data_IF_427298842536
#
_entry.id   IF_427298842536
#
_cell.length_a   1.000
_cell.length_b   1.000
_cell.length_c   1.000
_cell.angle_alpha   90.00
_cell.angle_beta   90.00
_cell.angle_gamma   90.00
#
_symmetry.space_group_name_H-M   'P 1'
#
loop_
_entity.id
_entity.type
_entity.pdbx_description
1 polymer ?
#
# COMPACT_ATOMS: atom_id res chain seq x y z
N UNK A 1 -11.41 -18.88 44.05
CA UNK A 1 -12.45 -19.29 43.14
C UNK A 1 -13.11 -18.57 42.55
N UNK A 2 -12.38 -17.33 42.13
CA UNK A 2 -13.55 -16.52 41.06
C UNK A 2 -13.48 -16.94 39.45
N UNK A 3 -14.53 -17.67 38.89
CA UNK A 3 -14.73 -17.81 37.54
C UNK A 3 -13.86 -17.24 36.66
N UNK A 4 -13.05 -17.93 35.99
CA UNK A 4 -12.56 -17.41 34.57
C UNK A 4 -13.93 -17.89 33.76
N UNK A 5 -14.57 -16.86 33.69
CA UNK A 5 -15.94 -16.44 32.89
C UNK A 5 -14.52 -16.23 31.01
N UNK A 6 -14.59 -17.27 30.64
CA UNK A 6 -14.28 -17.97 29.22
C UNK A 6 -15.25 -16.62 28.42
N UNK A 7 -14.02 -15.84 27.87
CA UNK A 7 -14.15 -14.74 27.26
C UNK A 7 -14.66 -15.94 25.42
N UNK A 8 -16.12 -16.22 25.87
CA UNK A 8 -16.12 -17.12 24.72
C UNK A 8 -15.95 -16.25 23.45
N UNK A 9 -15.69 -16.49 22.69
CA UNK A 9 -15.19 -16.60 21.85
C UNK A 9 -16.59 -15.90 20.36
N UNK A 10 -17.03 -15.37 21.01
CA UNK A 10 -18.22 -14.29 20.01
C UNK A 10 -17.25 -13.74 18.51
N UNK A 11 -17.30 -14.81 17.63
CA UNK A 11 -16.77 -14.52 16.48
C UNK A 11 -18.07 -13.54 16.28
N UNK A 12 -17.67 -12.32 15.92
CA UNK A 12 -18.80 -11.46 15.75
C UNK A 12 -18.61 -11.48 14.18
N UNK A 13 -19.81 -12.08 13.84
CA UNK A 13 -19.71 -12.09 12.55
C UNK A 13 -19.46 -11.03 11.53
N UNK A 14 -18.17 -10.41 11.35
CA UNK A 14 -17.34 -9.41 10.68
C UNK A 14 -18.43 -9.05 9.81
N UNK A 15 -19.38 -8.18 9.48
CA UNK A 15 -20.35 -7.67 8.33
C UNK A 15 -19.07 -7.87 6.93
N UNK A 16 -19.74 -8.73 5.81
CA UNK A 16 -19.21 -8.85 4.66
C UNK A 16 -19.14 -7.81 4.25
N UNK A 17 -17.86 -6.87 4.02
CA UNK A 17 -17.38 -5.54 3.10
C UNK A 17 -17.08 -6.42 1.85
N UNK A 18 -17.96 -6.24 0.91
CA UNK A 18 -18.05 -6.24 -0.21
C UNK A 18 -16.73 -5.73 -1.17
N UNK A 19 -16.26 -4.69 -0.67
CA UNK A 19 -14.98 -3.91 -1.49
C UNK A 19 -14.04 -4.58 -0.30
N UNK A 20 -13.62 -5.36 0.77
CA UNK A 20 -12.41 -5.86 1.50
C UNK A 20 -12.70 -7.49 1.91
N UNK A 21 -12.55 -8.08 0.77
CA UNK A 21 -12.86 -9.68 0.69
C UNK A 21 -11.87 -10.67 0.92
N UNK A 22 -11.53 -10.98 2.40
CA UNK A 22 -9.80 -11.16 2.67
C UNK A 22 -9.69 -13.10 2.65
N UNK A 23 -9.14 -13.73 2.13
CA UNK A 23 -8.39 -14.69 1.85
C UNK A 23 -7.55 -15.08 2.93
N UNK A 24 -7.64 -16.09 3.46
CA UNK A 24 -6.36 -16.30 5.25
C UNK A 24 -5.60 -17.46 4.43
N UNK A 25 -3.66 -17.32 4.18
CA UNK A 25 -3.13 -18.15 3.91
C UNK A 25 -2.52 -19.12 5.09
N UNK A 26 -2.77 -20.48 5.42
CA UNK A 26 -2.51 -21.20 6.18
C UNK A 26 -0.77 -21.16 6.33
N UNK A 27 -0.41 -20.30 6.28
CA UNK A 27 1.44 -19.99 6.43
C UNK A 27 1.85 -19.84 7.41
N UNK A 28 2.76 -20.39 8.38
CA UNK A 28 3.04 -20.36 9.51
C UNK A 28 4.52 -19.60 9.74
N UNK A 29 4.35 -18.10 10.86
CA UNK A 29 5.38 -17.68 10.39
C UNK A 29 6.28 -17.83 11.81
N UNK A 30 6.19 -18.92 11.99
CA UNK A 30 7.59 -19.77 13.19
C UNK A 30 8.83 -18.94 12.62
N UNK A 31 9.06 -18.89 11.70
CA UNK A 31 10.53 -18.24 11.25
C UNK A 31 10.82 -17.05 12.16
N UNK A 32 9.86 -16.25 12.06
CA UNK A 32 9.53 -14.85 12.58
C UNK A 32 10.93 -14.76 14.08
N UNK A 33 10.15 -16.06 14.75
CA UNK A 33 10.62 -16.19 16.16
C UNK A 33 12.28 -16.21 16.05
N UNK A 34 12.70 -16.78 15.23
CA UNK A 34 14.16 -16.66 14.75
C UNK A 34 15.00 -15.61 15.21
N UNK A 35 14.08 -14.42 14.07
CA UNK A 35 14.50 -13.19 13.77
C UNK A 35 14.98 -12.76 15.12
N UNK A 36 16.39 -12.02 15.31
CA UNK A 36 16.76 -11.35 17.00
C UNK A 36 16.11 -9.88 16.69
N UNK A 37 16.26 -9.03 17.88
CA UNK A 37 16.48 -7.88 18.29
C UNK A 37 17.26 -7.04 17.07
N UNK A 38 18.31 -7.31 17.27
CA UNK A 38 19.82 -7.11 16.38
C UNK A 38 19.56 -7.37 14.81
N UNK A 39 19.08 -8.27 14.50
CA UNK A 39 18.66 -8.32 13.15
C UNK A 39 17.75 -7.12 12.95
N UNK A 40 16.62 -7.30 13.86
CA UNK A 40 15.68 -6.26 12.89
C UNK A 40 16.23 -4.78 13.09
N UNK A 41 17.10 -4.48 14.15
CA UNK A 41 17.62 -3.10 14.60
C UNK A 41 18.42 -3.02 12.74
N UNK A 42 19.11 -3.70 11.91
CA UNK A 42 19.86 -3.61 11.27
C UNK A 42 19.21 -3.90 9.88
N UNK A 43 17.85 -4.24 9.93
CA UNK A 43 16.88 -3.94 8.93
C UNK A 43 16.46 -2.74 9.28
N UNK A 44 16.16 -2.41 9.68
CA UNK A 44 15.61 -0.92 10.04
C UNK A 44 16.63 -0.07 9.50
N UNK A 45 17.62 -0.21 9.60
CA UNK A 45 18.89 1.05 9.44
C UNK A 45 18.41 0.65 7.78
N UNK A 46 18.98 -0.46 7.29
CA UNK A 46 18.42 -0.75 5.81
C UNK A 46 17.68 0.19 5.26
N UNK A 47 16.24 -0.03 5.83
CA UNK A 47 14.93 0.74 5.24
C UNK A 47 14.87 1.76 5.25
N UNK A 48 15.08 2.33 6.30
CA UNK A 48 14.93 3.87 6.41
C UNK A 48 15.78 4.27 6.37
N UNK A 49 17.15 4.15 6.31
CA UNK A 49 18.16 4.64 5.91
C UNK A 49 19.13 4.84 4.91
N UNK A 50 19.82 3.74 5.04
CA UNK A 50 20.54 3.19 3.38
C UNK A 50 19.36 3.01 2.60
N UNK A 51 18.57 2.54 2.55
CA UNK A 51 18.05 2.28 0.58
C UNK A 51 17.05 3.96 0.19
N UNK A 52 16.58 4.83 1.64
CA UNK A 52 16.12 5.98 0.92
C UNK A 52 17.33 7.08 0.51
N UNK A 53 18.36 7.16 1.25
CA UNK A 53 19.91 7.53 0.86
C UNK A 53 20.69 7.39 -0.94
N UNK A 54 20.31 6.06 -0.66
CA UNK A 54 20.88 5.58 -2.30
C UNK A 54 19.85 5.70 -3.35
N UNK A 55 18.66 6.03 -2.89
CA UNK A 55 17.75 6.51 -4.27
C UNK A 55 17.54 7.91 -4.24
N UNK A 56 18.00 8.83 -3.28
CA UNK A 56 17.87 10.19 -3.40
C UNK A 56 18.94 10.11 -3.96
N UNK A 57 20.00 9.67 -4.26
CA UNK A 57 21.49 10.03 -4.56
C UNK A 57 21.50 9.58 -6.02
N UNK A 58 20.55 8.76 -6.45
CA UNK A 58 20.47 8.10 -7.78
C UNK A 58 19.46 9.59 -8.41
N UNK A 59 18.59 9.46 -7.95
CA UNK A 59 17.33 10.37 -8.65
C UNK A 59 18.46 11.63 -8.61
N UNK A 60 18.82 12.45 -7.76
CA UNK A 60 20.19 13.87 -8.12
C UNK A 60 21.44 13.53 -8.90
N UNK A 61 21.73 12.48 -8.82
CA UNK A 61 23.49 12.54 -9.61
C UNK A 61 23.34 11.40 -10.84
N UNK A 62 22.39 10.39 -11.12
CA UNK A 62 22.28 9.81 -12.54
C UNK A 62 20.97 9.98 -12.97
N UNK A 63 20.74 10.99 -13.55
CA UNK A 63 19.39 11.47 -14.08
C UNK A 63 18.12 9.76 -14.51
N UNK A 64 18.31 9.54 -12.65
CA UNK A 64 17.32 8.62 -13.15
C UNK A 64 16.13 8.53 -13.48
N UNK A 65 15.51 9.79 -13.81
CA UNK A 65 14.06 10.06 -14.13
C UNK A 65 14.13 9.92 -15.55
N UNK A 66 15.02 10.16 -16.51
CA UNK A 66 15.34 9.62 -17.52
C UNK A 66 15.61 8.16 -17.84
N UNK A 67 16.22 7.73 -17.41
CA UNK A 67 16.59 6.19 -17.53
C UNK A 67 15.26 5.18 -17.28
N UNK A 68 14.74 5.60 -15.81
CA UNK A 68 13.29 5.22 -15.74
C UNK A 68 12.19 5.71 -16.64
N UNK A 69 11.89 6.59 -17.64
CA UNK A 69 10.84 6.69 -18.86
C UNK A 69 11.52 6.20 -19.85
N UNK A 70 12.43 6.21 -19.96
CA UNK A 70 13.18 4.94 -21.10
C UNK A 70 12.66 3.79 -21.43
N UNK A 71 13.37 3.28 -20.03
CA UNK A 71 12.86 1.79 -19.61
C UNK A 71 11.56 1.60 -19.75
N UNK A 72 10.64 2.41 -19.13
CA UNK A 72 8.87 2.51 -19.18
C UNK A 72 8.55 2.16 -20.81
N UNK A 73 9.25 3.63 -21.58
CA UNK A 73 8.51 3.16 -23.08
C UNK A 73 9.23 1.92 -23.97
N UNK A 74 9.98 1.58 -23.40
CA UNK A 74 10.08 0.21 -24.04
C UNK A 74 9.07 -1.10 -23.62
N UNK A 75 9.18 -1.12 -22.09
CA UNK A 75 8.28 -2.05 -21.70
C UNK A 75 6.35 -2.05 -22.19
N UNK A 76 6.35 -0.75 -22.12
CA UNK A 76 4.84 -0.24 -22.64
C UNK A 76 4.97 -0.69 -24.56
N UNK A 77 5.93 -0.43 -24.99
CA UNK A 77 5.99 -0.74 -26.55
C UNK A 77 5.89 -2.02 -27.11
N UNK A 78 6.60 -2.71 -26.26
CA UNK A 78 6.39 -4.34 -25.94
C UNK A 78 5.36 -4.98 -25.07
N UNK A 79 4.29 -4.52 -24.84
CA UNK A 79 3.48 -5.23 -24.34
C UNK A 79 2.92 -6.55 -24.38
N UNK A 80 3.44 -7.87 -23.86
CA UNK A 80 3.19 -8.93 -24.28
C UNK A 80 2.87 -10.03 -23.27
N UNK A 81 2.06 -10.80 -23.34
CA UNK A 81 1.98 -11.76 -22.56
C UNK A 81 3.09 -12.16 -21.22
N UNK A 82 4.19 -12.06 -21.81
CA UNK A 82 5.28 -12.56 -20.73
C UNK A 82 5.54 -10.91 -19.76
N UNK A 83 5.37 -9.74 -19.94
CA UNK A 83 5.29 -8.99 -19.20
C UNK A 83 4.38 -9.15 -18.57
N UNK A 84 3.11 -9.30 -18.96
CA UNK A 84 2.04 -9.71 -17.98
C UNK A 84 2.11 -10.41 -16.89
N UNK A 85 3.03 -11.82 -16.62
CA UNK A 85 3.38 -12.62 -16.71
C UNK A 85 4.29 -11.77 -15.17
N UNK A 86 5.30 -11.02 -15.73
CA UNK A 86 6.34 -11.07 -14.95
C UNK A 86 5.92 -9.70 -13.96
N UNK A 87 4.86 -9.18 -14.90
CA UNK A 87 4.04 -8.25 -13.83
C UNK A 87 3.27 -8.29 -12.37
N UNK A 88 2.78 -9.78 -12.95
CA UNK A 88 2.05 -9.91 -11.42
C UNK A 88 3.41 -10.70 -10.40
N UNK A 89 4.05 -11.68 -11.37
CA UNK A 89 5.63 -11.85 -10.67
C UNK A 89 5.41 -11.23 -9.33
N UNK A 90 6.35 -10.07 -10.22
CA UNK A 90 6.83 -8.82 -9.07
C UNK A 90 5.83 -7.98 -8.31
N UNK A 91 4.25 -8.31 -8.11
CA UNK A 91 3.37 -7.36 -7.49
C UNK A 91 3.35 -8.28 -6.84
N UNK A 92 3.16 -9.97 -6.55
CA UNK A 92 3.18 -10.60 -5.20
C UNK A 92 3.91 -10.89 -4.95
N UNK A 93 5.34 -10.73 -5.51
CA UNK A 93 6.74 -10.64 -4.60
C UNK A 93 6.73 -9.77 -3.68
N UNK A 94 6.69 -8.50 -4.08
CA UNK A 94 6.75 -7.12 -3.44
C UNK A 94 5.51 -6.71 -2.39
N UNK A 95 4.22 -6.81 -2.70
CA UNK A 95 3.30 -7.08 -1.62
C UNK A 95 3.38 -8.12 -0.74
N UNK A 96 4.18 -9.09 -0.96
CA UNK A 96 4.90 -10.32 0.33
C UNK A 96 5.32 -9.81 1.09
N UNK A 97 7.06 -8.99 0.42
CA UNK A 97 7.98 -8.32 1.34
C UNK A 97 7.46 -7.20 2.47
N UNK A 98 6.39 -6.64 1.58
CA UNK A 98 5.59 -5.33 2.12
C UNK A 98 4.87 -5.69 4.04
N UNK A 99 3.91 -6.60 3.42
CA UNK A 99 3.56 -6.81 4.29
C UNK A 99 4.03 -8.27 5.41
N UNK A 100 5.31 -8.56 5.34
CA UNK A 100 6.24 -8.98 6.19
C UNK A 100 7.30 -8.46 6.71
N UNK A 101 7.54 -6.81 5.72
CA UNK A 101 8.30 -6.03 6.57
C UNK A 101 7.51 -5.48 7.98
N UNK A 102 6.06 -5.22 7.89
CA UNK A 102 5.18 -5.23 8.98
C UNK A 102 5.61 -5.64 9.93
N UNK A 103 5.36 -7.12 9.57
CA UNK A 103 5.58 -8.32 10.89
C UNK A 103 6.71 -8.46 11.34
N UNK A 104 7.94 -7.95 10.59
CA UNK A 104 9.38 -8.62 11.25
C UNK A 104 9.50 -7.11 12.35
N UNK A 105 9.10 -5.64 11.65
CA UNK A 105 9.37 -4.48 12.74
C UNK A 105 7.95 -4.77 14.02
N UNK A 106 6.34 -5.27 13.69
CA UNK A 106 5.95 -5.68 14.57
C UNK A 106 6.09 -6.02 16.09
N UNK A 107 7.39 -7.04 15.44
CA UNK A 107 7.58 -8.12 17.06
C UNK A 107 8.75 -7.24 17.71
N UNK A 108 9.51 -6.17 17.04
CA UNK A 108 10.25 -4.96 18.03
C UNK A 108 9.40 -5.08 19.27
N UNK A 109 8.43 -4.41 19.17
CA UNK A 109 7.09 -3.91 19.70
C UNK A 109 5.77 -4.75 20.23
N UNK A 110 6.30 -6.35 20.07
CA UNK A 110 5.24 -7.28 21.09
C UNK A 110 4.29 -7.78 20.42
N UNK A 111 3.96 -6.89 18.89
CA UNK A 111 2.54 -7.13 18.33
C UNK A 111 2.59 -8.40 17.83
N UNK A 112 1.80 -9.10 18.32
CA UNK A 112 1.52 -10.82 17.65
C UNK A 112 0.96 -10.55 16.27
N UNK A 113 1.52 -11.65 15.39
CA UNK A 113 1.41 -11.40 14.19
C UNK A 113 0.27 -13.29 13.70
N UNK A 114 -0.86 -13.31 13.98
CA UNK A 114 -1.64 -14.85 14.34
C UNK A 114 -1.57 -15.05 12.64
N UNK A 115 -1.85 -14.07 11.67
CA UNK A 115 -3.03 -14.77 10.67
C UNK A 115 -1.81 -13.84 9.28
N UNK A 116 -2.07 -14.29 7.89
CA UNK A 116 -1.39 -13.76 6.96
C UNK A 116 -2.60 -14.04 5.58
N UNK A 117 -2.25 -13.28 4.49
CA UNK A 117 -3.31 -14.00 3.54
C UNK A 117 -3.40 -12.55 2.60
N UNK A 118 -4.08 -12.81 1.66
CA UNK A 118 -4.68 -12.16 0.63
C UNK A 118 -5.89 -11.89 0.31
N UNK A 119 -6.22 -9.99 0.07
CA UNK A 119 -7.28 -10.12 0.26
C UNK A 119 -7.93 -8.91 -1.31
N UNK A 120 -9.15 -9.13 -1.76
CA UNK A 120 -9.76 -8.59 -2.72
C UNK A 120 -9.89 -7.04 -1.72
N UNK A 121 -9.33 -5.66 -2.41
CA UNK A 121 -9.72 -4.75 -1.77
C UNK A 121 -10.31 -3.85 -2.52
N UNK A 122 -11.12 -3.00 -2.99
CA UNK A 122 -11.63 -2.56 -3.73
C UNK A 122 -11.71 -3.39 -5.63
N UNK A 123 -12.08 -4.72 -5.24
CA UNK A 123 -11.90 -5.38 -6.64
C UNK A 123 -10.48 -5.62 -6.99
N UNK A 124 -9.03 -5.14 -6.26
CA UNK A 124 -7.36 -5.03 -6.27
C UNK A 124 -7.18 -6.34 -5.62
N UNK A 125 -6.15 -7.21 -5.81
CA UNK A 125 -5.28 -8.11 -5.50
C UNK A 125 -4.87 -7.04 -4.27
N UNK A 126 -4.63 -7.43 -3.26
CA UNK A 126 -3.65 -7.22 -1.79
C UNK A 126 -3.27 -8.03 -1.16
N UNK A 127 -1.92 -7.66 -0.52
CA UNK A 127 -1.82 -8.65 0.72
C UNK A 127 -1.70 -8.29 1.97
N UNK A 128 -1.93 -9.00 3.27
CA UNK A 128 -2.42 -8.65 4.87
C UNK A 128 -1.60 -9.13 5.77
N UNK A 129 -0.95 -8.75 6.18
CA UNK A 129 -0.75 -9.67 7.36
C UNK A 129 -1.68 -8.54 8.86
N UNK A 130 -1.98 -9.11 9.52
CA UNK A 130 -3.05 -9.09 11.04
C UNK A 130 -1.75 -8.86 11.76
N UNK A 131 -2.20 -7.50 12.14
CA UNK A 131 -1.30 -6.98 13.63
C UNK A 131 -2.37 -7.04 14.48
N UNK A 132 -2.34 -8.15 15.49
CA UNK A 132 -2.82 -8.11 15.84
C UNK A 132 -2.56 -7.52 17.68
N UNK A 133 -3.37 -6.01 17.71
CA UNK A 133 -3.06 -5.78 19.24
C UNK A 133 -2.25 -4.28 18.55
N UNK A 134 -1.96 -3.73 17.43
CA UNK A 134 -1.38 -2.55 17.15
C UNK A 134 -2.07 -1.40 17.52
N UNK A 135 -3.60 -1.12 17.90
CA UNK A 135 -4.26 -0.23 18.50
C UNK A 135 -4.23 0.10 19.79
N UNK A 136 -3.12 -0.85 20.66
CA UNK A 136 -3.08 -0.98 22.38
C UNK A 136 -1.61 -0.27 22.40
N UNK A 137 -0.62 0.11 21.38
CA UNK A 137 0.67 0.62 20.89
C UNK A 137 0.33 2.20 21.24
N UNK A 138 0.52 2.52 22.58
CA UNK A 138 0.58 3.74 23.21
C UNK A 138 1.11 5.06 22.22
N UNK A 139 2.36 4.69 21.98
CA UNK A 139 3.56 5.48 21.18
C UNK A 139 3.29 5.12 19.53
N UNK A 140 2.90 6.64 19.39
CA UNK A 140 2.52 6.65 17.89
C UNK A 140 3.96 6.61 17.22
N UNK A 141 5.26 6.57 17.55
CA UNK A 141 6.49 6.67 16.49
C UNK A 141 6.61 5.08 16.51
N UNK A 142 6.34 4.32 17.20
CA UNK A 142 6.04 2.68 16.97
C UNK A 142 5.13 2.20 16.15
N UNK A 143 3.57 2.68 16.17
CA UNK A 143 3.27 2.36 15.40
C UNK A 143 3.59 3.49 13.42
N UNK A 144 3.91 3.73 13.69
CA UNK A 144 4.33 5.20 12.63
C UNK A 144 5.21 3.94 12.16
N UNK A 145 6.54 3.42 12.82
CA UNK A 145 7.36 2.74 12.50
C UNK A 145 7.35 1.61 11.95
N UNK A 146 6.42 0.68 12.38
CA UNK A 146 5.70 -0.41 11.96
C UNK A 146 4.64 -0.21 10.51
N UNK A 147 4.11 0.74 10.55
CA UNK A 147 3.27 1.10 9.30
C UNK A 147 4.03 1.40 7.90
N UNK A 148 5.26 2.21 8.33
CA UNK A 148 5.85 2.99 7.22
C UNK A 148 6.87 1.81 7.05
N UNK A 149 7.26 0.45 7.47
CA UNK A 149 8.15 -0.33 7.28
C UNK A 149 8.08 -1.10 6.09
N UNK A 150 6.24 -1.29 5.87
CA UNK A 150 5.74 -2.06 4.66
C UNK A 150 6.78 -0.99 3.29
N UNK A 151 6.49 0.31 3.02
CA UNK A 151 6.93 1.51 2.27
C UNK A 151 8.39 0.80 2.27
N UNK A 152 9.19 1.12 3.29
CA UNK A 152 10.72 1.41 3.29
C UNK A 152 11.23 -0.09 3.17
N UNK A 153 10.45 -1.03 2.77
CA UNK A 153 10.72 -2.41 2.05
C UNK A 153 10.74 -2.74 0.29
N UNK A 154 10.01 -1.91 0.24
CA UNK A 154 9.40 -1.42 -0.99
C UNK A 154 10.75 -0.65 -1.78
N UNK A 155 11.20 0.34 -0.86
CA UNK A 155 12.24 1.29 -1.48
C UNK A 155 13.25 0.14 -1.09
N UNK A 156 13.14 -0.23 -0.01
CA UNK A 156 14.71 -1.40 -0.39
C UNK A 156 14.68 -2.49 -1.80
N UNK A 157 13.56 -2.52 -1.61
CA UNK A 157 13.79 -3.54 -3.28
C UNK A 157 13.87 -2.35 -4.50
N UNK A 158 13.41 -1.28 -4.74
CA UNK A 158 13.60 -0.17 -5.88
C UNK A 158 15.22 -0.09 -5.65
N UNK A 159 15.87 0.07 -4.72
CA UNK A 159 17.17 0.27 -4.42
C UNK A 159 17.64 -1.14 -5.09
N UNK A 160 17.32 -1.86 -4.72
CA UNK A 160 18.24 -3.46 -5.16
C UNK A 160 17.77 -3.22 -6.69
N UNK A 161 16.84 -2.87 -6.89
CA UNK A 161 16.55 -3.10 -8.20
C UNK A 161 17.29 -2.19 -9.50
N UNK A 162 17.12 -0.82 -9.26
CA UNK A 162 18.37 0.12 -9.73
C UNK A 162 19.83 -0.74 -9.70
N UNK A 163 20.59 -1.08 -8.93
CA UNK A 163 21.93 -1.84 -8.71
C UNK A 163 22.02 -3.21 -9.78
N UNK A 164 20.69 -3.61 -9.46
CA UNK A 164 20.46 -4.67 -10.68
C UNK A 164 20.49 -4.53 -12.10
N UNK A 165 20.05 -2.79 -12.18
CA UNK A 165 19.96 -2.33 -13.91
C UNK A 165 21.41 -2.01 -14.21
N UNK A 166 22.56 -1.68 -13.27
CA UNK A 166 23.47 -1.33 -13.42
C UNK A 166 24.88 -2.26 -13.66
N UNK A 167 24.67 -3.12 -13.29
CA UNK A 167 25.23 -4.71 -13.14
C UNK A 167 25.20 -5.62 -13.73
N UNK A 168 23.71 -5.82 -14.70
CA UNK A 168 23.10 -7.25 -15.43
C UNK A 168 22.30 -6.36 -16.47
N UNK A 169 22.37 -7.53 -17.96
CA UNK A 169 21.77 -7.29 -19.09
C UNK A 169 20.49 -7.33 -18.85
N UNK A 170 19.87 -8.03 -18.31
CA UNK A 170 18.06 -7.68 -17.67
C UNK A 170 17.81 -6.52 -17.27
N UNK A 171 17.91 -5.26 -17.99
CA UNK A 171 17.40 -3.75 -17.13
C UNK A 171 16.10 -3.65 -17.53
N UNK A 172 15.31 -4.27 -18.30
CA UNK A 172 13.72 -4.14 -18.51
C UNK A 172 12.90 -4.77 -17.68
N UNK A 173 13.21 -5.99 -17.29
CA UNK A 173 12.95 -6.94 -15.87
C UNK A 173 12.97 -6.30 -14.43
N UNK A 174 14.16 -5.55 -14.52
CA UNK A 174 14.59 -4.67 -12.59
C UNK A 174 13.90 -3.29 -12.91
N UNK A 175 13.70 -2.76 -14.41
CA UNK A 175 13.03 -1.64 -13.92
C UNK A 175 11.57 -2.02 -13.89
N UNK A 176 11.45 -3.13 -14.42
CA UNK A 176 9.74 -3.19 -13.93
C UNK A 176 9.46 -3.39 -12.49
N UNK A 177 10.65 -4.36 -11.57
CA UNK A 177 10.54 -4.28 -10.64
C UNK A 177 10.56 -3.16 -9.98
N UNK A 178 11.01 -2.42 -10.26
CA UNK A 178 11.72 -1.14 -9.60
C UNK A 178 10.37 0.09 -9.13
N UNK A 179 9.51 -0.21 -11.01
CA UNK A 179 7.96 0.65 -11.46
C UNK A 179 7.55 0.38 -10.27
N UNK A 180 7.37 -0.81 -10.04
CA UNK A 180 6.09 -1.84 -9.04
C UNK A 180 6.09 -1.31 -8.16
N UNK A 181 7.31 -1.22 -7.50
CA UNK A 181 7.85 -1.37 -5.95
C UNK A 181 7.83 0.27 -5.62
N UNK A 182 7.60 1.29 -6.46
CA UNK A 182 7.98 2.99 -6.06
C UNK A 182 6.12 3.01 -6.65
N UNK A 183 5.43 2.05 -7.23
CA UNK A 183 3.88 2.26 -7.32
C UNK A 183 3.24 1.58 -6.05
N UNK A 184 3.85 0.89 -5.56
CA UNK A 184 3.27 0.14 -4.29
C UNK A 184 3.54 1.16 -3.26
N UNK A 185 4.43 1.67 -2.92
CA UNK A 185 5.20 2.68 -1.94
C UNK A 185 4.20 3.72 -2.05
N UNK A 186 3.96 4.61 -3.30
CA UNK A 186 3.28 5.92 -3.13
C UNK A 186 1.78 5.46 -3.28
N UNK A 187 0.98 4.52 -3.23
CA UNK A 187 -0.57 3.67 -2.82
C UNK A 187 -0.33 3.12 -1.76
N UNK A 188 0.64 2.90 -1.19
CA UNK A 188 0.16 3.02 0.04
C UNK A 188 0.82 4.21 1.29
N UNK A 189 1.86 4.95 0.69
CA UNK A 189 1.68 6.16 1.23
C UNK A 189 0.18 7.47 1.47
N UNK A 190 -0.51 6.97 0.06
CA UNK A 190 -1.90 7.68 -0.31
C UNK A 190 -2.85 7.51 1.36
N UNK A 191 -3.07 8.82 1.40
CA UNK A 191 -4.06 8.76 2.21
C UNK A 191 -5.50 8.14 2.76
N UNK A 192 -5.53 7.01 2.57
CA UNK A 192 -6.48 6.13 2.26
C UNK A 192 -6.92 5.00 2.98
N UNK A 193 -8.80 5.01 3.47
CA UNK A 193 -8.52 4.61 4.86
C UNK A 193 -7.89 3.13 5.29
N UNK A 194 -8.01 2.44 4.09
CA UNK A 194 -7.31 0.70 4.18
C UNK A 194 -5.72 0.36 3.70
N UNK A 195 -4.98 1.68 3.47
CA UNK A 195 -3.64 1.83 3.08
C UNK A 195 -3.01 2.33 4.74
N UNK A 196 -1.62 1.76 4.66
CA UNK A 196 -0.92 2.19 5.68
C UNK A 196 -0.83 4.00 6.09
N UNK A 197 -0.83 4.77 5.57
CA UNK A 197 -0.46 6.24 5.17
C UNK A 197 -2.28 6.85 5.93
N UNK A 198 -3.52 6.37 4.98
CA UNK A 198 -4.15 6.58 6.19
C UNK A 198 -4.86 5.94 7.23
N UNK A 199 -4.40 4.49 7.28
CA UNK A 199 -4.05 3.98 8.55
C UNK A 199 -3.47 5.22 10.01
N UNK A 200 -2.13 5.45 9.58
CA UNK A 200 -1.67 6.52 10.01
C UNK A 200 -2.38 8.08 10.11
N UNK A 201 -2.54 8.54 8.92
CA UNK A 201 -3.79 10.02 9.35
C UNK A 201 -4.77 9.77 10.18
N UNK A 202 -5.65 8.78 9.75
CA UNK A 202 -6.65 8.35 10.72
C UNK A 202 -6.15 9.15 12.52
N UNK A 203 -5.46 7.78 12.70
CA UNK A 203 -4.61 7.55 14.21
C UNK A 203 -3.58 8.87 14.46
N UNK A 204 -2.83 9.67 13.65
CA UNK A 204 -2.72 10.99 13.96
C UNK A 204 -3.89 11.88 14.29
N UNK A 205 -4.93 11.92 13.33
CA UNK A 205 -6.11 13.18 13.54
C UNK A 205 -7.24 12.63 14.58
N UNK A 206 -6.87 11.17 15.32
CA UNK A 206 -7.71 11.26 16.40
C UNK A 206 -7.35 11.72 17.89
N UNK A 207 -5.89 11.90 17.79
CA UNK A 207 -5.51 12.64 18.91
C UNK A 207 -5.99 14.37 19.04
N UNK A 208 -6.40 14.43 18.20
CA UNK A 208 -7.39 16.31 17.68
C UNK A 208 -8.60 16.32 17.41
N UNK A 209 -9.46 14.84 17.88
CA UNK A 209 -11.17 14.97 17.82
C UNK A 209 -11.92 15.64 16.67
N UNK A 210 -10.73 15.18 15.56
CA UNK A 210 -11.12 15.02 14.24
C UNK A 210 -12.25 14.05 13.62
N UNK A 211 -12.85 13.29 13.60
CA UNK A 211 -13.19 12.12 13.93
C UNK A 211 -14.24 11.83 12.45
N UNK A 212 -15.29 13.16 12.98
CA UNK A 212 -16.21 13.15 11.88
C UNK A 212 -16.11 14.25 10.43
N UNK A 213 -14.89 14.96 10.57
CA UNK A 213 -14.58 15.61 9.35
C UNK A 213 -13.13 14.67 8.64
N UNK A 214 -12.56 13.23 9.39
CA UNK A 214 -12.40 12.52 9.03
C UNK A 214 -12.80 11.47 7.93
N UNK A 215 -13.67 11.28 8.60
CA UNK A 215 -14.85 10.02 7.74
C UNK A 215 -15.44 10.95 6.07
N UNK A 216 -15.63 12.51 6.30
CA UNK A 216 -15.96 13.12 5.30
C UNK A 216 -14.69 13.16 4.02
N UNK A 217 -13.10 12.97 4.86
CA UNK A 217 -12.21 13.04 3.97
C UNK A 217 -11.92 12.08 3.31
N UNK A 218 -11.92 10.87 4.07
CA UNK A 218 -11.74 9.39 3.32
C UNK A 218 -13.27 9.48 2.19
N UNK A 219 -14.39 9.88 2.75
CA UNK A 219 -15.19 9.25 1.83
C UNK A 219 -15.24 10.35 0.46
N UNK A 220 -15.04 11.30 0.30
CA UNK A 220 -14.22 12.12 -0.82
C UNK A 220 -13.12 11.32 -1.41
N UNK A 221 -12.20 11.12 -1.02
CA UNK A 221 -10.74 10.23 -1.35
C UNK A 221 -11.55 9.37 -1.90
N UNK A 222 -12.53 8.32 -1.24
CA UNK A 222 -12.56 7.08 -1.86
C UNK A 222 -13.56 7.06 -3.19
N UNK A 223 -14.47 8.08 -3.22
CA UNK A 223 -15.58 8.77 -3.97
C UNK A 223 -14.30 8.93 -5.62
N UNK A 224 -13.55 9.84 -5.22
CA UNK A 224 -12.71 10.13 -5.92
C UNK A 224 -11.99 9.38 -6.99
N UNK A 225 -11.14 8.02 -6.54
CA UNK A 225 -10.63 7.00 -6.53
C UNK A 225 -11.07 6.09 -7.50
N UNK A 226 -12.57 5.77 -6.79
CA UNK A 226 -13.73 4.94 -7.90
C UNK A 226 -14.11 6.04 -9.04
N UNK A 227 -14.11 6.97 -9.00
CA UNK A 227 -14.45 8.05 -9.89
C UNK A 227 -13.35 7.87 -10.91
N UNK A 228 -12.26 7.56 -10.77
CA UNK A 228 -10.97 7.93 -11.69
C UNK A 228 -10.73 6.23 -12.29
N UNK A 229 -11.02 5.37 -11.79
CA UNK A 229 -11.41 3.89 -12.02
C UNK A 229 -12.23 3.83 -12.90
N UNK A 230 -13.17 4.62 -13.13
CA UNK A 230 -14.74 4.25 -13.94
C UNK A 230 -14.17 5.07 -15.13
N UNK A 231 -14.05 6.24 -14.52
CA UNK A 231 -13.10 7.07 -15.81
C UNK A 231 -12.43 6.33 -16.78
N UNK A 232 -11.62 5.54 -16.36
CA UNK A 232 -10.29 5.22 -16.86
C UNK A 232 -11.12 3.79 -17.90
N UNK A 233 -11.69 2.89 -17.25
CA UNK A 233 -12.62 2.18 -18.09
C UNK A 233 -13.78 2.02 -18.95
N UNK A 234 -14.18 3.51 -18.80
CA UNK A 234 -15.27 3.88 -19.86
C UNK A 234 -14.45 4.55 -20.53
N UNK A 235 -13.17 5.22 -20.72
CA UNK A 235 -12.38 5.86 -21.72
C UNK A 235 -11.64 4.97 -21.98
N UNK A 236 -11.17 3.81 -21.40
CA UNK A 236 -10.62 2.40 -22.75
C UNK A 236 -11.51 1.82 -23.31
N UNK A 237 -12.93 1.93 -23.04
CA UNK A 237 -14.10 1.13 -23.75
C UNK A 237 -14.41 2.04 -25.26
N UNK A 238 -14.72 3.47 -24.17
CA UNK A 238 -15.44 4.70 -25.42
C UNK A 238 -14.09 5.51 -26.31
N UNK A 239 -12.89 4.73 -26.41
CA UNK A 239 -11.95 5.43 -26.91
C UNK A 239 -12.18 5.47 -28.64
N UNK A 240 -13.36 5.95 -28.82
CA UNK A 240 -13.58 6.67 -30.35
C UNK A 240 -14.80 7.56 -30.08
N UNK A 241 -14.87 8.03 -29.37
CA UNK A 241 -16.17 9.21 -28.99
C UNK A 241 -16.34 9.67 -27.34
N UNK A 242 -15.63 11.02 -27.02
CA UNK A 242 -16.26 11.95 -26.31
C UNK A 242 -15.28 11.65 -25.10
N UNK A 243 -14.17 12.20 -24.89
CA UNK A 243 -13.26 12.25 -23.86
C UNK A 243 -13.31 13.49 -23.19
N UNK A 244 -13.32 14.47 -23.95
CA UNK A 244 -13.21 15.93 -23.31
C UNK A 244 -14.79 16.54 -22.54
N UNK A 245 -15.76 15.91 -23.24
CA UNK A 245 -17.08 16.53 -22.73
C UNK A 245 -17.75 16.29 -21.20
N UNK A 246 -17.24 15.14 -21.15
CA UNK A 246 -17.40 13.72 -19.13
C UNK A 246 -16.64 14.42 -18.69
N UNK A 247 -15.62 14.63 -18.38
CA UNK A 247 -15.47 15.19 -17.44
C UNK A 247 -15.17 16.54 -17.48
N UNK A 248 -15.79 17.48 -18.18
CA UNK A 248 -16.89 18.87 -17.66
C UNK A 248 -18.12 18.51 -17.13
N UNK A 249 -18.87 17.82 -17.23
CA UNK A 249 -20.07 17.40 -16.74
C UNK A 249 -19.92 16.42 -15.26
N UNK A 250 -18.68 15.88 -15.01
CA UNK A 250 -18.48 15.20 -13.73
C UNK A 250 -17.93 16.47 -12.62
N UNK A 251 -17.30 17.34 -13.24
CA UNK A 251 -16.60 18.48 -12.48
C UNK A 251 -17.85 19.06 -11.90
N UNK A 252 -19.09 19.12 -13.05
CA UNK A 252 -20.52 20.05 -12.41
C UNK A 252 -21.10 19.13 -11.71
N UNK A 253 -21.33 18.07 -12.01
CA UNK A 253 -21.99 17.18 -10.86
C UNK A 253 -21.36 17.43 -9.60
N UNK A 254 -20.06 17.58 -9.48
CA UNK A 254 -19.67 17.40 -8.43
C UNK A 254 -19.59 18.89 -7.53
N UNK A 255 -19.42 20.22 -8.04
CA UNK A 255 -19.52 21.32 -7.49
C UNK A 255 -21.50 21.61 -7.51
N UNK A 256 -22.09 20.55 -7.81
CA UNK A 256 -23.36 20.33 -7.59
C UNK A 256 -24.21 20.02 -6.29
N UNK A 257 -23.54 18.66 -6.48
CA UNK A 257 -23.18 17.86 -5.11
C UNK A 257 -22.70 18.52 -3.77
N UNK A 258 -21.71 19.07 -3.88
CA UNK A 258 -21.31 20.25 -2.82
C UNK A 258 -22.24 21.15 -3.02
N UNK A 259 -23.09 21.74 -3.67
CA UNK A 259 -23.75 22.95 -3.52
C UNK A 259 -24.75 22.61 -2.63
N UNK A 260 -25.73 21.03 -2.82
CA UNK A 260 -26.74 20.87 -2.50
C UNK A 260 -26.23 20.32 -1.12
N UNK A 261 -25.08 20.03 -0.24
CA UNK A 261 -24.91 19.37 0.87
C UNK A 261 -24.58 20.92 1.98
N UNK A 262 -24.22 21.46 0.91
CA UNK A 262 -24.27 22.76 1.99
C UNK A 262 -25.68 23.50 2.21
N UNK A 263 -26.39 23.64 1.73
CA UNK A 263 -28.11 23.88 1.79
C UNK A 263 -29.04 22.84 2.54
N UNK A 264 -28.19 21.25 3.21
CA UNK A 264 -28.81 21.34 4.22
C UNK A 264 -28.40 21.32 5.81
N UNK A 265 -27.88 22.25 6.42
CA UNK A 265 -27.67 22.59 6.97
C UNK A 265 -28.29 24.09 7.46
#
# INVERSE_FOLDING_TARGET
MRQLKLLDANKTKEKLDVFKLKFYLNIDLKFLSKINNNMVDVYRFIIFVLSPIYLMYNVIFKNFLFEVTNNLNEILGNFNLNTIILWCFFFFVSGSIHELSHAIIAKRYNVNVPRVGIMLLYFNPAFFVELSGIEFIKNFNQKLEIMLSGIGSNLLLSTISILLCEITPYKSFFSLCLLINIAVSIMNIVPLADFDGGILFRDYLKNFDYESKIFKFYFLLKTFFISMLIYSFINNICSNFFSLTISASLSIVFVLIINIYKRGE
#
